data_IF_779659293181
#
_entry.id   IF_779659293181
#
_cell.length_a   1.000
_cell.length_b   1.000
_cell.length_c   1.000
_cell.angle_alpha   90.00
_cell.angle_beta   90.00
_cell.angle_gamma   90.00
#
_symmetry.space_group_name_H-M   'P 1'
#
loop_
_entity.id
_entity.type
_entity.pdbx_description
1 polymer ?
#
# COMPACT_ATOMS: atom_id res chain seq x y z
N UNK A 1 -22.75 -33.50 -3.62
CA UNK A 1 -21.96 -33.68 -3.95
C UNK A 1 -21.83 -32.31 -4.62
N UNK A 2 -20.89 -30.96 -4.08
CA UNK A 2 -21.43 -30.19 -4.05
C UNK A 2 -20.55 -29.07 -5.11
N UNK A 3 -20.70 -28.32 -6.18
CA UNK A 3 -20.01 -28.03 -7.38
C UNK A 3 -19.21 -27.01 -7.00
N UNK A 4 -17.61 -27.51 -7.10
CA UNK A 4 -16.61 -26.20 -7.10
C UNK A 4 -16.77 -25.37 -8.02
N UNK A 5 -16.46 -24.32 -7.53
CA UNK A 5 -16.70 -22.74 -8.43
C UNK A 5 -16.17 -22.87 -9.63
N UNK A 6 -17.02 -22.86 -10.74
CA UNK A 6 -16.63 -23.35 -12.20
C UNK A 6 -15.11 -22.49 -12.94
N UNK A 7 -14.79 -21.64 -12.02
CA UNK A 7 -13.50 -20.49 -12.17
C UNK A 7 -12.53 -21.67 -11.38
N UNK A 8 -12.60 -21.88 -10.35
CA UNK A 8 -11.56 -22.94 -9.70
C UNK A 8 -10.78 -24.22 -10.53
N UNK A 9 -12.07 -24.63 -11.13
CA UNK A 9 -11.76 -25.71 -12.28
C UNK A 9 -11.08 -25.24 -13.14
N UNK A 10 -11.40 -23.94 -13.61
CA UNK A 10 -11.21 -23.92 -15.22
C UNK A 10 -9.66 -23.20 -15.13
N UNK A 11 -9.15 -22.30 -14.24
CA UNK A 11 -7.38 -21.99 -13.70
C UNK A 11 -6.59 -23.74 -13.67
N UNK A 12 -7.44 -24.06 -12.86
CA UNK A 12 -6.52 -25.44 -12.75
C UNK A 12 -6.18 -26.44 -14.21
N UNK A 13 -7.46 -26.36 -14.40
CA UNK A 13 -7.67 -26.75 -15.95
C UNK A 13 -6.79 -25.99 -17.28
N UNK A 14 -6.36 -24.81 -17.14
CA UNK A 14 -6.13 -23.89 -17.79
C UNK A 14 -4.66 -23.82 -17.91
N UNK A 15 -3.68 -24.10 -16.22
CA UNK A 15 -2.97 -24.05 -16.19
C UNK A 15 -2.08 -26.02 -16.45
N UNK A 16 -2.81 -26.29 -16.68
CA UNK A 16 -2.64 -27.93 -16.37
C UNK A 16 -2.27 -28.40 -18.25
N UNK A 17 -3.48 -27.63 -19.08
CA UNK A 17 -3.39 -27.67 -20.72
C UNK A 17 -2.31 -26.90 -21.33
N UNK A 18 -2.41 -25.72 -20.68
CA UNK A 18 -1.37 -24.62 -21.35
C UNK A 18 0.11 -24.95 -21.01
N UNK A 19 0.10 -25.06 -19.79
CA UNK A 19 1.41 -25.41 -18.98
C UNK A 19 1.79 -27.12 -20.19
N UNK A 20 1.32 -27.60 -20.14
CA UNK A 20 1.73 -28.86 -21.21
C UNK A 20 1.78 -28.73 -22.74
N UNK A 21 1.31 -27.76 -23.31
CA UNK A 21 2.00 -27.40 -24.41
C UNK A 21 3.48 -26.93 -24.69
N UNK A 22 3.15 -25.96 -23.51
CA UNK A 22 4.83 -25.11 -23.43
C UNK A 22 6.01 -26.04 -22.75
N UNK A 23 5.44 -27.11 -22.11
CA UNK A 23 6.67 -28.63 -21.56
C UNK A 23 6.97 -29.45 -22.59
N UNK A 24 5.73 -30.17 -23.14
CA UNK A 24 5.94 -31.35 -23.66
C UNK A 24 6.95 -31.63 -25.06
N UNK A 25 6.65 -30.70 -26.19
CA UNK A 25 7.34 -30.85 -27.00
C UNK A 25 7.35 -32.35 -28.13
N UNK A 26 6.51 -33.39 -27.62
CA UNK A 26 6.50 -34.79 -27.52
C UNK A 26 4.46 -34.94 -27.03
N UNK A 27 3.81 -35.33 -27.83
CA UNK A 27 2.27 -35.74 -27.98
C UNK A 27 2.56 -37.11 -27.50
N UNK A 28 2.15 -37.33 -26.47
CA UNK A 28 1.66 -38.95 -25.65
C UNK A 28 1.28 -38.83 -24.16
N UNK A 29 0.19 -39.35 -23.58
CA UNK A 29 -0.35 -40.55 -23.51
C UNK A 29 -1.71 -39.65 -22.80
N UNK A 30 -2.71 -40.58 -23.21
CA UNK A 30 -4.18 -40.95 -22.32
C UNK A 30 -5.32 -40.31 -21.52
N UNK A 31 -6.24 -39.84 -22.60
CA UNK A 31 -7.27 -39.89 -22.36
C UNK A 31 -8.29 -41.20 -21.36
N UNK A 32 -8.53 -41.57 -20.06
CA UNK A 32 -9.75 -42.16 -19.78
C UNK A 32 -10.90 -41.29 -19.07
N UNK A 33 -11.45 -41.76 -19.45
CA UNK A 33 -13.48 -40.73 -19.62
C UNK A 33 -13.26 -40.81 -18.71
N UNK A 34 -14.52 -39.89 -18.44
CA UNK A 34 -15.23 -39.98 -17.95
C UNK A 34 -16.71 -38.76 -18.86
N UNK A 35 -17.51 -39.25 -19.90
CA UNK A 35 -18.48 -38.11 -20.73
C UNK A 35 -19.52 -38.91 -19.41
N UNK A 36 -20.49 -37.84 -19.04
CA UNK A 36 -22.17 -37.83 -19.00
C UNK A 36 -22.65 -36.05 -19.33
N UNK A 37 -23.24 -36.68 -20.87
CA UNK A 37 -23.88 -35.47 -21.18
C UNK A 37 -24.78 -34.90 -20.83
N UNK A 38 -25.53 -33.45 -20.97
CA UNK A 38 -26.72 -33.55 -21.51
C UNK A 38 -26.76 -32.09 -22.12
N UNK A 39 -26.87 -32.93 -23.55
CA UNK A 39 -26.99 -31.99 -24.96
C UNK A 39 -28.66 -31.41 -25.09
N UNK A 40 -28.60 -30.31 -25.29
CA UNK A 40 -29.76 -29.89 -25.64
C UNK A 40 -29.13 -29.08 -27.02
N UNK A 41 -30.08 -29.81 -27.95
CA UNK A 41 -29.26 -29.27 -29.90
C UNK A 41 -29.90 -27.80 -30.04
N UNK A 42 -29.31 -27.35 -30.84
CA UNK A 42 -29.92 -26.36 -30.99
C UNK A 42 -29.02 -26.40 -32.82
N UNK A 43 -29.57 -25.89 -33.79
CA UNK A 43 -29.12 -26.12 -35.23
C UNK A 43 -28.08 -25.54 -35.77
N UNK A 44 -27.61 -25.90 -36.25
CA UNK A 44 -26.19 -24.85 -36.97
C UNK A 44 -26.40 -24.00 -37.39
N UNK A 45 -26.30 -23.32 -36.91
CA UNK A 45 -26.50 -21.36 -37.71
C UNK A 45 -24.41 -21.31 -38.26
N UNK A 46 -25.24 -20.88 -39.72
CA UNK A 46 -24.08 -20.92 -40.57
C UNK A 46 -23.14 -19.29 -40.60
N UNK A 47 -22.25 -19.64 -39.83
CA UNK A 47 -21.62 -18.70 -39.14
C UNK A 47 -20.20 -18.23 -40.24
N UNK A 48 -20.71 -18.33 -41.69
CA UNK A 48 -19.41 -18.29 -42.03
C UNK A 48 -19.46 -17.15 -43.29
N UNK A 49 -20.44 -16.16 -42.87
CA UNK A 49 -20.76 -14.81 -43.40
C UNK A 49 -20.07 -13.80 -42.20
N UNK A 50 -20.76 -14.03 -40.76
CA UNK A 50 -20.01 -12.98 -39.87
C UNK A 50 -18.92 -12.96 -39.53
N UNK A 51 -17.65 -13.44 -39.92
CA UNK A 51 -16.10 -13.05 -40.16
C UNK A 51 -15.68 -12.93 -41.09
N UNK A 52 -16.24 -12.62 -41.97
CA UNK A 52 -15.31 -12.15 -42.99
C UNK A 52 -16.11 -9.98 -42.67
N UNK A 53 -17.21 -10.09 -42.32
CA UNK A 53 -17.74 -8.70 -41.85
C UNK A 53 -17.17 -7.75 -40.48
N UNK A 54 -16.72 -8.88 -39.85
CA UNK A 54 -15.98 -8.49 -38.48
C UNK A 54 -14.41 -8.37 -38.52
N UNK A 55 -13.85 -9.11 -39.85
CA UNK A 55 -12.54 -8.53 -40.24
C UNK A 55 -12.13 -7.71 -40.87
N UNK A 56 -13.26 -7.59 -41.83
CA UNK A 56 -13.16 -6.19 -42.47
C UNK A 56 -13.58 -4.47 -41.29
N UNK A 57 -14.01 -4.85 -40.10
CA UNK A 57 -14.04 -3.56 -38.83
C UNK A 57 -12.42 -3.26 -38.51
N UNK A 58 -11.51 -4.22 -39.13
CA UNK A 58 -10.43 -3.32 -38.46
C UNK A 58 -9.69 -2.77 -39.61
N UNK A 59 -10.34 -2.85 -40.82
CA UNK A 59 -9.26 -2.17 -42.09
C UNK A 59 -10.04 -0.53 -41.61
N UNK A 60 -10.70 0.17 -40.96
CA UNK A 60 -10.17 1.54 -41.00
C UNK A 60 -9.60 2.29 -40.15
N UNK A 61 -8.27 2.04 -40.47
CA UNK A 61 -7.56 2.48 -40.13
C UNK A 61 -6.29 2.23 -41.37
N UNK A 62 -6.67 3.87 -42.05
CA UNK A 62 -5.59 4.25 -43.48
C UNK A 62 -4.01 4.00 -43.05
N UNK A 63 -3.52 3.12 -43.71
CA UNK A 63 -2.27 2.84 -44.34
C UNK A 63 -1.73 2.27 -44.63
N UNK A 64 -1.96 1.04 -45.66
CA UNK A 64 -1.09 0.02 -46.20
C UNK A 64 -1.83 -0.83 -47.47
N UNK A 65 -2.13 -0.24 -48.55
CA UNK A 65 -2.47 -0.80 -50.11
C UNK A 65 -1.95 -2.08 -49.72
N UNK A 66 -2.03 -2.97 -49.81
CA UNK A 66 -1.78 -4.38 -49.48
C UNK A 66 -2.96 -5.53 -50.14
N UNK A 67 -2.69 -6.84 -50.69
CA UNK A 67 -3.93 -7.53 -50.84
C UNK A 67 -4.24 -8.35 -49.81
N UNK A 68 -5.48 -8.77 -49.38
CA UNK A 68 -5.75 -9.83 -48.64
C UNK A 68 -5.03 -10.95 -48.76
N UNK A 69 -3.73 -10.89 -47.76
CA UNK A 69 -3.06 -12.16 -47.74
C UNK A 69 -3.63 -13.16 -47.49
N UNK A 70 -3.88 -14.19 -48.38
CA UNK A 70 -4.04 -16.06 -47.81
C UNK A 70 -3.68 -15.87 -46.73
N UNK A 71 -4.66 -16.36 -46.04
CA UNK A 71 -4.34 -17.12 -44.12
C UNK A 71 -3.27 -18.23 -44.47
N UNK A 72 -2.17 -18.01 -44.08
CA UNK A 72 -1.00 -19.42 -43.85
C UNK A 72 -0.61 -19.73 -42.64
N UNK A 73 -1.71 -19.85 -41.82
CA UNK A 73 -1.46 -20.46 -40.64
C UNK A 73 -3.02 -20.56 -40.00
N UNK A 74 -3.66 -21.70 -39.19
CA UNK A 74 -4.71 -21.79 -38.72
C UNK A 74 -4.75 -21.57 -37.32
N UNK A 75 -5.58 -21.28 -35.99
CA UNK A 75 -5.50 -21.50 -34.72
C UNK A 75 -6.87 -22.10 -34.36
N UNK A 76 -7.02 -23.75 -33.63
CA UNK A 76 -7.48 -24.38 -33.40
C UNK A 76 -7.60 -24.72 -31.89
N UNK A 77 -9.04 -24.30 -31.84
CA UNK A 77 -9.81 -24.04 -30.38
C UNK A 77 -10.52 -25.64 -29.67
N UNK A 78 -10.64 -25.78 -28.37
CA UNK A 78 -10.87 -26.86 -27.69
C UNK A 78 -12.36 -27.18 -28.55
N UNK A 79 -13.19 -26.67 -29.36
CA UNK A 79 -14.89 -26.60 -29.38
C UNK A 79 -14.22 -27.21 -31.58
N UNK A 80 -13.18 -27.15 -31.74
CA UNK A 80 -12.81 -27.11 -33.23
C UNK A 80 -12.98 -26.42 -34.51
N UNK A 81 -13.34 -24.65 -33.87
CA UNK A 81 -12.94 -23.85 -34.23
C UNK A 81 -11.99 -23.30 -34.97
N UNK A 82 -11.70 -23.52 -36.15
CA UNK A 82 -10.30 -22.60 -37.19
C UNK A 82 -10.44 -21.60 -37.55
N UNK A 83 -9.83 -20.91 -36.93
CA UNK A 83 -9.54 -19.35 -36.81
C UNK A 83 -8.63 -18.86 -37.67
N UNK A 84 -8.51 -18.81 -38.86
CA UNK A 84 -7.44 -17.85 -40.52
C UNK A 84 -6.87 -16.84 -39.66
N UNK A 85 -5.44 -17.07 -39.64
CA UNK A 85 -4.10 -16.14 -39.12
C UNK A 85 -3.30 -15.85 -40.11
N UNK A 86 -2.15 -14.45 -39.77
CA UNK A 86 -1.00 -14.67 -40.68
C UNK A 86 0.04 -14.94 -39.63
N UNK A 87 1.23 -15.65 -40.55
CA UNK A 87 2.40 -16.36 -39.38
C UNK A 87 3.11 -14.94 -39.22
N UNK A 88 3.42 -13.90 -40.26
CA UNK A 88 4.11 -13.38 -39.71
C UNK A 88 4.05 -12.16 -38.75
N UNK A 89 2.29 -11.76 -38.72
CA UNK A 89 1.55 -10.97 -37.47
C UNK A 89 1.81 -11.56 -36.57
N UNK A 90 1.60 -12.72 -36.05
CA UNK A 90 1.65 -13.78 -35.08
C UNK A 90 2.92 -13.71 -34.54
N UNK A 91 4.15 -13.86 -35.06
CA UNK A 91 5.38 -14.11 -35.01
C UNK A 91 5.97 -12.39 -34.55
N UNK A 92 5.46 -11.66 -34.87
CA UNK A 92 5.86 -10.31 -34.30
C UNK A 92 5.27 -10.14 -33.09
N UNK A 93 4.33 -10.00 -32.77
CA UNK A 93 4.03 -9.84 -31.31
C UNK A 93 3.85 -11.05 -30.39
N UNK A 94 4.29 -12.24 -30.69
CA UNK A 94 4.72 -12.87 -29.93
C UNK A 94 5.67 -14.09 -30.02
N UNK A 95 6.88 -13.52 -29.23
CA UNK A 95 8.32 -14.59 -29.16
C UNK A 95 8.22 -16.39 -29.29
N UNK A 96 6.48 -16.62 -28.47
CA UNK A 96 6.46 -17.84 -28.45
C UNK A 96 5.86 -18.08 -29.55
N UNK A 97 4.65 -17.71 -30.12
CA UNK A 97 4.27 -18.08 -31.38
C UNK A 97 5.87 -17.97 -32.32
N UNK A 98 6.17 -17.12 -32.80
CA UNK A 98 7.44 -17.05 -33.74
C UNK A 98 8.39 -18.69 -33.44
N UNK A 99 8.32 -18.86 -32.34
CA UNK A 99 9.29 -19.71 -31.89
C UNK A 99 8.01 -21.16 -32.62
N UNK A 100 7.54 -21.21 -32.45
CA UNK A 100 6.31 -22.03 -32.97
C UNK A 100 6.38 -21.98 -34.45
N UNK A 101 6.21 -21.45 -35.03
CA UNK A 101 6.17 -21.28 -36.66
C UNK A 101 7.17 -21.74 -36.98
N UNK A 102 8.41 -20.89 -36.92
CA UNK A 102 9.68 -21.41 -36.82
C UNK A 102 10.06 -22.86 -37.27
N UNK A 103 9.62 -23.54 -36.61
CA UNK A 103 9.86 -25.20 -36.33
C UNK A 103 9.78 -25.49 -37.84
N UNK A 104 10.72 -26.56 -38.21
CA UNK A 104 10.56 -27.31 -39.27
C UNK A 104 9.24 -28.28 -39.48
N UNK A 105 8.24 -28.08 -40.64
CA UNK A 105 7.53 -29.01 -40.62
C UNK A 105 7.53 -30.68 -41.19
N UNK A 106 7.02 -31.42 -39.88
CA UNK A 106 7.15 -32.84 -40.62
C UNK A 106 6.96 -33.36 -42.10
N UNK A 107 6.10 -32.60 -42.80
CA UNK A 107 5.58 -32.48 -43.81
C UNK A 107 5.45 -31.63 -44.67
N UNK A 108 6.22 -31.37 -46.08
CA UNK A 108 6.15 -30.46 -46.88
C UNK A 108 4.68 -29.05 -47.16
N UNK A 109 3.63 -30.75 -47.13
CA UNK A 109 2.31 -30.22 -47.75
C UNK A 109 1.28 -29.60 -46.49
N UNK A 110 1.56 -29.84 -45.03
CA UNK A 110 0.75 -29.85 -44.03
C UNK A 110 0.89 -28.08 -43.90
N UNK A 111 -0.84 -27.98 -43.46
CA UNK A 111 -1.21 -26.48 -42.96
C UNK A 111 -0.02 -25.96 -41.55
N UNK A 112 0.14 -25.09 -41.31
CA UNK A 112 0.37 -24.66 -40.23
C UNK A 112 -0.72 -24.87 -39.69
N UNK A 113 -0.55 -24.91 -37.88
CA UNK A 113 -2.10 -25.47 -37.28
C UNK A 113 -1.18 -24.97 -35.69
N UNK A 114 -2.01 -23.88 -34.92
CA UNK A 114 -1.68 -23.84 -33.36
C UNK A 114 -2.37 -23.87 -32.61
N UNK A 115 -2.98 -25.49 -32.00
CA UNK A 115 -3.83 -26.02 -31.11
C UNK A 115 -3.49 -24.75 -29.87
N UNK A 116 -4.60 -23.89 -29.38
CA UNK A 116 -5.55 -22.96 -28.09
C UNK A 116 -6.09 -24.25 -27.53
N UNK A 117 -6.22 -25.22 -26.70
CA UNK A 117 -7.22 -25.64 -25.99
C UNK A 117 -7.77 -25.45 -24.54
N UNK A 118 -8.51 -25.32 -24.02
CA UNK A 118 -9.06 -25.21 -22.56
C UNK A 118 -9.42 -24.03 -22.58
N UNK A 119 -9.19 -23.40 -23.64
CA UNK A 119 -10.12 -21.87 -23.11
C UNK A 119 -11.57 -21.62 -24.07
N UNK A 120 -12.11 -20.81 -23.56
CA UNK A 120 -13.61 -20.75 -24.61
C UNK A 120 -13.20 -19.77 -25.97
N UNK A 121 -13.57 -20.91 -27.24
CA UNK A 121 -13.35 -20.15 -28.65
C UNK A 121 -13.30 -18.23 -28.61
N UNK A 122 -14.62 -17.97 -27.73
CA UNK A 122 -14.47 -16.77 -28.13
C UNK A 122 -13.53 -15.44 -26.92
N UNK A 123 -12.51 -16.16 -25.97
CA UNK A 123 -11.70 -15.47 -25.45
C UNK A 123 -10.62 -16.01 -26.02
N UNK A 124 -10.60 -16.68 -27.12
CA UNK A 124 -9.38 -17.17 -28.09
C UNK A 124 -9.58 -16.31 -29.13
N UNK A 125 -11.01 -15.92 -29.91
CA UNK A 125 -10.65 -15.04 -30.59
C UNK A 125 -10.70 -13.54 -30.58
N UNK A 126 -11.36 -12.97 -29.11
CA UNK A 126 -10.53 -11.64 -28.45
C UNK A 126 -9.27 -12.03 -28.55
N UNK A 127 -8.83 -12.70 -27.54
CA UNK A 127 -6.89 -12.73 -28.18
C UNK A 127 -6.68 -12.46 -28.96
N UNK A 128 -7.17 -13.17 -30.15
CA UNK A 128 -6.47 -13.17 -31.39
C UNK A 128 -6.52 -12.03 -32.48
N UNK A 129 -7.50 -11.33 -31.97
CA UNK A 129 -8.11 -9.74 -32.34
C UNK A 129 -7.66 -8.90 -31.87
N UNK A 130 -7.23 -8.79 -29.96
CA UNK A 130 -6.04 -7.97 -30.21
C UNK A 130 -4.89 -8.36 -30.55
N UNK A 131 -4.26 -9.53 -31.30
CA UNK A 131 -2.75 -9.54 -31.45
C UNK A 131 -2.75 -8.78 -33.08
N UNK A 132 -3.88 -8.45 -33.77
CA UNK A 132 -3.95 -7.72 -34.66
C UNK A 132 -4.20 -5.96 -34.27
N UNK A 133 -4.89 -5.74 -33.72
CA UNK A 133 -5.35 -4.57 -33.59
C UNK A 133 -4.92 -3.88 -32.35
N UNK A 134 -4.34 -4.90 -31.50
CA UNK A 134 -3.98 -3.99 -29.82
C UNK A 134 -4.60 -3.58 -29.11
N UNK A 135 -5.80 -3.86 -29.47
CA UNK A 135 -7.44 -3.31 -28.57
C UNK A 135 -8.09 -4.67 -28.13
N UNK A 136 -8.46 -4.28 -27.06
CA UNK A 136 -8.95 -5.20 -26.16
C UNK A 136 -10.40 -4.56 -25.41
N UNK A 137 -11.73 -4.72 -25.60
CA UNK A 137 -12.86 -3.98 -25.34
C UNK A 137 -13.25 -4.36 -24.01
N UNK A 138 -13.88 -2.99 -23.00
CA UNK A 138 -14.31 -3.66 -21.60
C UNK A 138 -15.15 -4.74 -21.44
N UNK A 139 -16.09 -5.12 -22.53
CA UNK A 139 -16.98 -6.24 -22.51
C UNK A 139 -15.97 -7.75 -22.73
N UNK A 140 -14.76 -7.70 -23.34
CA UNK A 140 -13.92 -8.83 -23.80
C UNK A 140 -13.20 -8.99 -22.67
N UNK A 141 -13.09 -7.65 -21.54
CA UNK A 141 -12.10 -7.89 -20.35
C UNK A 141 -12.88 -8.45 -19.26
N UNK A 142 -13.90 -8.09 -19.13
CA UNK A 142 -15.39 -8.63 -18.34
C UNK A 142 -15.29 -10.14 -18.67
N UNK A 143 -15.75 -10.35 -19.60
CA UNK A 143 -16.30 -11.69 -19.65
C UNK A 143 -14.79 -12.88 -19.48
N UNK A 144 -13.71 -12.61 -20.52
CA UNK A 144 -12.97 -12.97 -20.48
C UNK A 144 -11.50 -12.74 -20.02
N UNK A 145 -10.99 -11.47 -19.00
CA UNK A 145 -10.05 -11.16 -18.70
C UNK A 145 -9.45 -12.53 -17.92
N UNK A 146 -10.04 -13.22 -17.22
CA UNK A 146 -8.93 -14.54 -16.76
C UNK A 146 -8.50 -15.30 -17.46
N UNK A 147 -9.13 -15.40 -18.52
CA UNK A 147 -8.62 -16.14 -20.07
C UNK A 147 -7.40 -15.38 -20.83
N UNK A 148 -7.66 -14.26 -21.09
CA UNK A 148 -6.53 -13.17 -21.51
C UNK A 148 -5.57 -13.11 -21.09
N UNK A 149 -5.39 -13.21 -19.61
CA UNK A 149 -4.63 -12.84 -18.82
C UNK A 149 -3.33 -14.16 -18.67
N UNK A 150 -4.41 -15.19 -19.14
CA UNK A 150 -3.54 -16.97 -18.67
C UNK A 150 -3.07 -16.50 -20.34
N UNK A 151 -3.49 -16.61 -21.54
CA UNK A 151 -3.20 -16.37 -22.73
C UNK A 151 -1.57 -15.29 -22.98
N UNK A 152 -1.77 -14.34 -22.05
CA UNK A 152 -0.97 -12.88 -22.72
C UNK A 152 0.27 -13.40 -21.74
N UNK A 153 0.12 -14.39 -20.78
CA UNK A 153 1.43 -14.89 -20.17
C UNK A 153 2.14 -16.08 -20.91
N UNK A 154 1.13 -17.04 -21.29
CA UNK A 154 1.44 -18.13 -22.05
C UNK A 154 2.69 -17.89 -23.55
N UNK A 155 1.65 -17.10 -23.90
CA UNK A 155 2.09 -16.29 -25.27
C UNK A 155 3.54 -15.63 -25.12
N UNK A 156 3.63 -14.68 -24.20
CA UNK A 156 4.27 -13.86 -24.12
C UNK A 156 3.74 -12.49 -24.50
N UNK A 157 2.94 -11.96 -24.14
CA UNK A 157 2.23 -11.10 -24.98
C UNK A 157 2.04 -9.41 -24.18
N UNK A 158 3.23 -8.57 -23.32
CA UNK A 158 3.16 -8.03 -22.28
C UNK A 158 2.06 -6.70 -21.85
N UNK A 159 1.82 -6.50 -23.43
CA UNK A 159 0.81 -5.36 -23.08
C UNK A 159 -0.17 -6.23 -23.00
N UNK A 160 -1.07 -6.89 -23.32
CA UNK A 160 -2.35 -7.96 -23.26
C UNK A 160 -2.08 -7.96 -21.91
N UNK A 161 -0.76 -8.48 -21.22
CA UNK A 161 -1.24 -8.96 -19.70
C UNK A 161 -1.13 -7.67 -18.42
N UNK A 162 -0.21 -6.76 -18.99
CA UNK A 162 -0.40 -5.21 -18.74
C UNK A 162 -1.94 -4.87 -18.31
N UNK A 163 -3.00 -5.21 -19.36
CA UNK A 163 -4.36 -4.33 -19.83
C UNK A 163 -5.03 -5.23 -18.88
N UNK A 164 -4.99 -6.84 -18.88
CA UNK A 164 -5.30 -7.58 -17.89
C UNK A 164 -5.19 -7.41 -16.59
N UNK A 165 -3.97 -7.20 -16.55
CA UNK A 165 -3.66 -7.21 -14.92
C UNK A 165 -4.39 -5.48 -14.52
N UNK A 166 -4.48 -4.84 -15.04
CA UNK A 166 -5.27 -3.30 -14.54
C UNK A 166 -6.35 -3.64 -14.55
N UNK A 167 -7.21 -4.08 -15.29
CA UNK A 167 -8.63 -4.54 -16.36
C UNK A 167 -9.65 -5.34 -14.98
N UNK A 168 -9.14 -6.79 -14.51
CA UNK A 168 -8.98 -7.43 -13.61
C UNK A 168 -9.14 -7.23 -12.02
N UNK A 169 -7.76 -6.00 -11.55
CA UNK A 169 -7.63 -5.22 -10.65
C UNK A 169 -8.42 -4.36 -9.88
N UNK A 170 -9.60 -3.95 -11.28
CA UNK A 170 -10.59 -2.56 -11.13
C UNK A 170 -11.71 -3.39 -10.88
N UNK A 171 -12.45 -4.77 -11.33
CA UNK A 171 -13.15 -5.53 -11.32
C UNK A 171 -12.80 -6.77 -10.20
N UNK A 172 -12.37 -6.27 -9.04
CA UNK A 172 -11.64 -6.98 -7.97
C UNK A 172 -12.95 -7.15 -6.93
N UNK A 173 -13.27 -8.29 -6.58
CA UNK A 173 -14.83 -8.66 -5.51
C UNK A 173 -14.31 -9.27 -4.66
N UNK A 174 -14.79 -9.23 -3.30
CA UNK A 174 -14.87 -10.33 -2.90
C UNK A 174 -15.18 -11.58 -2.67
N UNK A 175 -16.03 -12.09 -4.06
CA UNK A 175 -15.95 -12.92 -4.34
C UNK A 175 -15.29 -13.86 -5.02
N UNK A 176 -14.61 -12.94 -5.64
CA UNK A 176 -13.48 -13.60 -6.63
C UNK A 176 -12.32 -13.43 -6.69
N UNK A 177 -11.74 -12.94 -5.59
CA UNK A 177 -10.52 -12.52 -5.06
C UNK A 177 -9.40 -13.26 -4.81
N UNK A 178 -10.37 -14.48 -4.34
CA UNK A 178 -9.52 -16.18 -4.46
C UNK A 178 -8.68 -16.57 -5.37
N UNK A 179 -9.64 -16.46 -6.29
CA UNK A 179 -9.67 -16.63 -7.94
C UNK A 179 -9.00 -16.53 -8.71
N UNK A 180 -9.08 -14.95 -8.57
CA UNK A 180 -7.81 -13.73 -8.76
C UNK A 180 -6.23 -13.44 -8.55
N UNK A 181 -6.25 -14.13 -7.14
CA UNK A 181 -5.15 -14.48 -6.75
C UNK A 181 -4.27 -15.48 -6.93
N UNK A 182 -4.96 -16.83 -6.65
CA UNK A 182 -3.64 -18.18 -7.75
C UNK A 182 -4.26 -17.75 -9.49
N UNK A 183 -4.48 -17.05 -9.60
CA UNK A 183 -4.64 -16.70 -11.60
C UNK A 183 -2.88 -15.62 -11.51
N UNK A 184 -2.98 -14.55 -10.66
CA UNK A 184 -2.03 -13.65 -10.41
C UNK A 184 -0.72 -14.39 -10.18
N UNK A 185 -0.77 -15.70 -9.47
CA UNK A 185 0.18 -16.48 -8.83
C UNK A 185 0.77 -16.84 -9.43
N UNK A 186 0.15 -17.77 -10.55
CA UNK A 186 -0.03 -18.57 -12.10
C UNK A 186 0.74 -17.75 -12.88
N UNK A 187 0.41 -16.72 -13.29
CA UNK A 187 1.06 -15.55 -14.24
C UNK A 187 2.18 -14.63 -13.97
N UNK A 188 2.27 -14.86 -13.07
CA UNK A 188 3.65 -13.89 -12.43
C UNK A 188 3.34 -12.05 -12.53
N UNK A 189 1.86 -11.91 -11.77
CA UNK A 189 1.76 -11.02 -12.13
C UNK A 189 1.54 -10.27 -10.31
N UNK A 190 2.25 -9.70 -10.29
CA UNK A 190 2.82 -8.93 -8.49
C UNK A 190 1.85 -8.29 -8.38
N UNK A 191 1.48 -7.13 -9.13
CA UNK A 191 0.85 -5.72 -8.53
C UNK A 191 -0.60 -6.57 -8.45
N UNK A 192 -0.82 -7.61 -9.10
CA UNK A 192 -2.44 -8.20 -9.67
C UNK A 192 -2.63 -8.57 -8.17
N UNK A 193 -0.99 -9.64 -7.87
CA UNK A 193 -1.32 -10.07 -6.19
C UNK A 193 -1.47 -9.35 -5.21
N UNK A 194 -0.47 -8.77 -5.12
CA UNK A 194 -0.40 -7.81 -3.76
C UNK A 194 -1.81 -7.31 -3.25
N UNK A 195 -2.60 -6.41 -4.86
CA UNK A 195 -3.58 -6.06 -4.47
C UNK A 195 -4.82 -7.27 -3.87
N UNK A 196 -5.12 -7.78 -4.78
CA UNK A 196 -5.69 -9.35 -3.85
C UNK A 196 -5.57 -9.57 -3.02
N UNK A 197 -3.97 -10.13 -2.08
CA UNK A 197 -3.77 -9.56 -0.89
C UNK A 197 -3.91 -9.06 0.13
N UNK A 198 -4.04 -7.58 -0.31
CA UNK A 198 -4.68 -6.40 -0.11
C UNK A 198 -6.34 -6.52 0.55
N UNK A 199 -7.01 -6.73 -0.47
CA UNK A 199 -8.24 -6.74 -0.63
C UNK A 199 -9.02 -7.81 0.70
N UNK A 200 -7.90 -8.75 0.26
CA UNK A 200 -8.64 -9.85 1.24
C UNK A 200 -8.11 -9.81 2.81
N UNK A 201 -6.98 -8.91 3.28
CA UNK A 201 -6.92 -8.56 4.49
C UNK A 201 -7.87 -7.46 5.10
N UNK A 202 -8.10 -6.86 4.46
CA UNK A 202 -9.30 -5.56 4.62
C UNK A 202 -10.64 -6.15 4.84
N UNK A 203 -10.86 -6.99 3.84
CA UNK A 203 -12.15 -7.47 3.72
C UNK A 203 -12.56 -9.15 4.61
N UNK A 204 -11.50 -9.58 5.33
CA UNK A 204 -11.34 -10.76 5.44
C UNK A 204 -12.71 -11.69 5.87
N UNK A 205 -13.63 -10.88 6.99
CA UNK A 205 -14.87 -11.84 7.55
C UNK A 205 -15.90 -11.86 6.30
N UNK A 206 -15.80 -11.26 5.41
CA UNK A 206 -16.67 -11.58 4.04
C UNK A 206 -15.84 -13.00 3.04
N UNK A 207 -14.73 -12.62 2.77
CA UNK A 207 -14.26 -13.70 2.09
C UNK A 207 -14.07 -15.01 2.50
N UNK A 208 -13.59 -14.84 3.71
CA UNK A 208 -13.91 -16.19 4.62
C UNK A 208 -15.16 -17.13 4.27
N UNK A 209 -16.36 -16.82 3.93
CA UNK A 209 -17.31 -17.05 3.63
C UNK A 209 -17.76 -17.45 2.07
N UNK A 210 -16.83 -17.42 1.31
CA UNK A 210 -17.10 -17.12 -0.16
C UNK A 210 -16.63 -19.08 -0.22
N UNK A 211 -17.23 -19.39 -1.40
CA UNK A 211 -16.79 -20.71 -2.20
C UNK A 211 -15.24 -20.83 -2.44
N UNK A 212 -14.95 -19.50 -2.93
CA UNK A 212 -13.27 -19.45 -3.56
C UNK A 212 -12.40 -19.27 -2.20
N UNK A 213 -12.92 -19.20 -1.08
CA UNK A 213 -11.93 -19.34 0.06
C UNK A 213 -12.14 -21.05 0.65
N UNK A 214 -13.33 -21.68 0.90
CA UNK A 214 -13.67 -22.56 1.36
C UNK A 214 -12.97 -23.47 0.48
N UNK A 215 -12.81 -23.42 -0.67
CA UNK A 215 -12.18 -24.31 -1.93
C UNK A 215 -10.01 -24.30 -1.80
N UNK A 216 -10.12 -23.29 -1.58
CA UNK A 216 -8.59 -22.77 -0.96
C UNK A 216 -8.22 -23.71 -0.02
N UNK A 217 -9.22 -23.47 1.34
CA UNK A 217 -8.45 -24.30 2.32
C UNK A 217 -8.42 -25.88 2.01
N UNK A 218 -9.27 -26.70 1.24
CA UNK A 218 -9.44 -28.08 0.40
C UNK A 218 -8.25 -28.12 -0.38
N UNK A 219 -7.70 -27.31 -1.03
CA UNK A 219 -7.10 -27.40 -1.96
C UNK A 219 -5.10 -27.23 -2.29
N UNK A 220 -5.39 -25.71 -0.91
CA UNK A 220 -4.45 -25.32 -1.24
C UNK A 220 -3.92 -24.83 0.22
N UNK A 221 -3.84 -25.47 1.39
CA UNK A 221 -3.54 -24.96 2.52
C UNK A 221 -2.09 -24.51 2.79
N UNK A 222 -1.16 -24.18 1.59
CA UNK A 222 0.02 -23.41 1.88
C UNK A 222 -0.18 -22.46 1.78
N UNK A 223 -1.39 -21.93 0.24
CA UNK A 223 -1.34 -20.29 0.16
C UNK A 223 -2.37 -20.08 0.98
N UNK A 224 -3.18 -20.83 1.93
CA UNK A 224 -3.82 -20.31 3.30
C UNK A 224 -3.28 -19.72 4.39
N UNK A 225 -1.70 -20.46 4.60
CA UNK A 225 -0.91 -20.33 5.67
C UNK A 225 -0.49 -18.97 5.01
N UNK A 226 0.21 -18.64 4.11
CA UNK A 226 0.94 -17.36 3.27
C UNK A 226 -0.31 -16.44 3.43
N UNK A 227 -1.43 -16.50 3.34
CA UNK A 227 -2.30 -15.30 3.26
C UNK A 227 -2.94 -15.13 4.90
N UNK A 228 -2.73 -16.00 5.66
CA UNK A 228 -2.84 -15.78 7.04
C UNK A 228 -1.38 -14.81 7.91
N UNK A 229 -0.55 -15.74 7.48
CA UNK A 229 0.95 -14.68 7.74
C UNK A 229 1.05 -13.06 7.39
N UNK A 230 0.65 -13.06 5.92
CA UNK A 230 0.83 -11.48 5.14
C UNK A 230 -0.49 -10.68 6.35
N UNK A 231 -1.54 -11.54 6.60
CA UNK A 231 -2.68 -10.68 6.98
C UNK A 231 -1.76 -10.35 8.92
N UNK A 232 -1.43 -11.16 9.56
CA UNK A 232 -1.12 -10.68 10.48
C UNK A 232 -0.13 -10.15 10.72
N UNK A 233 0.97 -10.39 9.93
CA UNK A 233 2.11 -9.21 9.73
C UNK A 233 1.55 -7.53 9.43
N UNK A 234 0.43 -7.73 8.25
CA UNK A 234 -0.13 -6.48 8.49
C UNK A 234 -0.51 -5.67 9.25
N UNK A 235 -1.66 -6.00 10.27
CA UNK A 235 -1.99 -6.17 11.58
C UNK A 235 -0.77 -5.69 12.55
N UNK A 236 0.29 -6.15 12.46
CA UNK A 236 1.45 -6.18 13.29
C UNK A 236 2.16 -4.79 13.30
N UNK A 237 2.07 -4.46 11.87
CA UNK A 237 2.57 -3.24 11.27
C UNK A 237 1.83 -2.03 11.68
N UNK A 238 0.86 -2.10 11.34
CA UNK A 238 -0.87 -1.22 11.77
C UNK A 238 -0.83 -0.98 13.29
N UNK A 239 -0.50 -2.07 14.12
CA UNK A 239 -0.61 -1.54 15.44
C UNK A 239 0.78 -1.11 15.88
N UNK A 240 1.85 -1.33 15.40
CA UNK A 240 3.30 -1.09 15.55
C UNK A 240 3.20 0.40 15.07
N UNK A 241 2.92 1.05 14.08
CA UNK A 241 2.49 2.50 13.12
C UNK A 241 2.12 3.46 14.73
N UNK A 242 0.62 2.87 14.61
CA UNK A 242 -0.10 3.48 16.20
C UNK A 242 0.35 3.36 16.97
N UNK A 243 0.96 2.67 17.40
CA UNK A 243 1.87 2.96 18.80
C UNK A 243 2.81 4.07 19.08
N UNK A 244 3.43 3.61 17.56
CA UNK A 244 5.04 4.90 17.58
C UNK A 244 4.35 6.59 17.40
N UNK A 245 3.28 6.56 16.56
CA UNK A 245 2.13 7.88 16.25
C UNK A 245 1.63 8.04 17.54
N UNK A 246 1.25 7.35 18.47
CA UNK A 246 0.69 7.63 19.89
C UNK A 246 2.03 8.48 20.70
N UNK A 247 3.01 7.62 20.62
CA UNK A 247 3.96 8.04 21.37
C UNK A 247 4.84 9.04 21.09
N UNK A 248 4.88 9.50 19.74
CA UNK A 248 5.15 10.72 19.04
C UNK A 248 4.25 11.81 19.69
N UNK A 249 3.08 12.02 19.53
CA UNK A 249 2.24 12.65 19.88
C UNK A 249 2.34 13.15 21.24
N UNK A 250 2.62 12.12 22.37
CA UNK A 250 2.77 12.64 23.61
C UNK A 250 4.00 13.34 24.02
N UNK A 251 5.58 13.22 22.99
CA UNK A 251 6.84 13.64 22.89
C UNK A 251 6.27 15.46 21.93
N UNK A 252 5.65 15.73 21.29
CA UNK A 252 5.28 16.46 20.71
C UNK A 252 4.48 17.64 21.92
N UNK A 253 3.76 17.04 22.40
CA UNK A 253 2.94 17.54 23.69
C UNK A 253 4.34 18.02 25.02
N UNK A 254 5.23 17.50 25.13
CA UNK A 254 5.54 18.04 26.16
C UNK A 254 7.15 18.80 25.45
N UNK A 255 7.19 18.89 24.34
CA UNK A 255 7.95 20.11 23.47
C UNK A 255 7.27 21.33 23.98
N UNK A 256 5.91 21.55 22.84
CA UNK A 256 5.03 22.12 22.87
C UNK A 256 5.02 22.93 24.36
N UNK A 257 5.15 22.21 25.76
CA UNK A 257 4.78 22.55 27.47
C UNK A 257 5.84 23.33 27.42
N UNK A 258 7.37 22.74 27.21
CA UNK A 258 8.54 23.45 27.08
C UNK A 258 8.52 24.65 26.54
N UNK A 259 8.00 24.85 25.62
CA UNK A 259 7.96 26.20 24.60
C UNK A 259 6.94 27.20 25.51
N UNK A 260 6.19 26.59 25.70
CA UNK A 260 4.75 27.58 26.69
C UNK A 260 5.23 27.54 28.15
N UNK A 261 6.10 26.67 28.88
CA UNK A 261 7.48 26.86 29.99
C UNK A 261 7.72 28.34 29.94
N UNK A 262 8.72 28.42 28.61
CA UNK A 262 9.76 29.40 28.04
C UNK A 262 9.16 30.87 28.46
N UNK A 263 7.85 30.64 26.95
CA UNK A 263 7.01 32.02 26.87
C UNK A 263 6.37 32.25 28.26
N UNK A 264 5.72 31.64 29.36
CA UNK A 264 5.42 32.03 30.68
C UNK A 264 6.32 32.71 31.29
N UNK A 265 7.46 32.28 31.38
CA UNK A 265 8.74 33.14 32.15
C UNK A 265 9.48 34.06 31.65
N UNK A 266 9.62 33.94 30.25
CA UNK A 266 10.19 35.28 29.68
C UNK A 266 9.02 36.67 28.85
N UNK A 267 8.17 36.29 28.37
CA UNK A 267 7.02 36.98 27.67
C UNK A 267 5.88 37.64 28.96
N UNK A 268 5.45 36.67 29.68
CA UNK A 268 4.48 36.30 30.43
C UNK A 268 3.08 35.82 29.81
N UNK A 269 2.31 35.03 29.80
CA UNK A 269 1.01 34.69 29.96
C UNK A 269 -0.28 35.28 31.01
N UNK A 270 -1.63 35.20 30.44
CA UNK A 270 -2.69 35.73 30.98
C UNK A 270 -2.63 36.26 32.26
N UNK A 271 -2.12 34.96 33.32
CA UNK A 271 -2.16 34.59 34.59
C UNK A 271 -1.15 34.77 35.28
N UNK A 272 -0.01 34.42 35.07
CA UNK A 272 1.66 34.18 35.50
C UNK A 272 2.22 34.64 34.45
N UNK A 273 3.33 35.61 35.11
CA UNK A 273 3.97 36.38 34.27
C UNK A 273 5.62 36.63 35.04
N UNK A 274 6.61 37.35 34.40
CA UNK A 274 8.18 37.80 34.93
C UNK A 274 7.71 38.27 35.94
N UNK A 275 8.43 38.24 36.79
CA UNK A 275 8.25 38.70 38.30
C UNK A 275 8.87 40.54 38.25
N UNK A 276 8.90 40.98 36.57
CA UNK A 276 9.85 42.54 36.25
C UNK A 276 8.80 43.13 35.45
N UNK A 277 7.73 42.83 35.12
CA UNK A 277 6.83 43.00 34.48
C UNK A 277 5.39 43.47 35.51
N UNK A 278 4.61 44.52 35.20
CA UNK A 278 3.60 44.29 36.17
C UNK A 278 2.50 43.73 35.08
N UNK A 279 1.60 42.64 36.02
CA UNK A 279 -0.19 42.66 34.87
C UNK A 279 -0.27 43.11 34.13
N UNK A 280 -0.33 43.73 32.85
CA UNK A 280 -0.77 44.45 31.98
C UNK A 280 -2.07 43.63 31.99
N UNK A 281 -2.98 44.63 32.05
CA UNK A 281 -4.52 43.92 32.55
C UNK A 281 -5.21 44.14 30.68
N UNK A 282 -4.90 43.27 29.81
CA UNK A 282 -4.92 43.08 28.26
C UNK A 282 -4.35 42.51 27.73
N UNK A 283 -3.41 41.25 27.92
CA UNK A 283 -3.30 40.38 26.88
C UNK A 283 -4.21 39.39 26.16
N UNK A 284 -4.55 39.17 25.23
CA UNK A 284 -5.15 38.19 24.61
C UNK A 284 -4.93 36.70 24.98
N UNK A 285 -5.78 36.04 24.89
CA UNK A 285 -5.02 34.57 24.89
C UNK A 285 -3.59 34.24 23.99
N UNK A 286 -2.75 33.49 24.59
CA UNK A 286 -1.47 33.23 23.08
C UNK A 286 -2.09 31.70 22.31
N UNK A 287 -1.67 31.93 21.35
CA UNK A 287 -1.89 30.96 20.37
C UNK A 287 -1.89 29.26 20.88
N UNK A 288 -1.33 29.50 22.03
CA UNK A 288 -1.35 27.70 22.64
C UNK A 288 -2.17 27.94 24.20
N UNK A 289 -3.12 29.02 24.13
CA UNK A 289 -4.00 29.05 25.84
C UNK A 289 -3.93 27.53 26.83
N UNK A 290 -4.43 26.26 26.07
CA UNK A 290 -4.58 25.56 26.49
C UNK A 290 -3.62 25.11 27.48
N UNK A 291 -2.42 24.59 26.98
CA UNK A 291 -1.06 24.25 27.06
C UNK A 291 -0.82 25.41 28.51
N UNK A 292 -0.84 26.39 27.63
CA UNK A 292 -0.29 27.71 28.92
C UNK A 292 -1.08 27.83 30.04
N UNK A 293 -2.27 27.83 29.77
CA UNK A 293 -3.22 27.84 31.30
C UNK A 293 -2.72 26.46 32.36
N UNK A 294 -2.99 24.93 31.61
CA UNK A 294 -2.21 24.06 32.64
C UNK A 294 -1.21 24.08 33.19
N UNK A 295 -0.22 25.34 32.81
CA UNK A 295 0.95 25.28 33.31
C UNK A 295 0.94 26.43 34.09
N UNK A 296 0.15 27.63 33.75
CA UNK A 296 -0.16 28.36 34.93
C UNK A 296 -0.59 28.03 36.31
N UNK A 297 -1.67 27.14 36.15
CA UNK A 297 -2.27 26.38 37.86
C UNK A 297 -1.50 25.41 37.93
N UNK A 298 -0.58 24.79 37.83
CA UNK A 298 0.64 24.31 38.12
C UNK A 298 1.89 25.16 38.81
N UNK A 299 1.76 26.23 37.84
CA UNK A 299 2.66 27.19 38.82
C UNK A 299 2.29 27.96 40.14
N UNK A 300 0.92 28.22 39.64
CA UNK A 300 0.05 28.54 41.23
C UNK A 300 0.49 28.08 42.53
N UNK A 301 -0.19 26.33 42.04
CA UNK A 301 -0.22 25.68 43.03
C UNK A 301 1.34 25.88 43.54
N UNK A 302 2.47 25.05 42.84
CA UNK A 302 4.11 25.17 42.98
C UNK A 302 4.70 26.36 44.11
N UNK A 303 4.06 27.46 43.64
CA UNK A 303 4.20 28.84 44.57
C UNK A 303 3.55 28.27 45.79
N UNK A 304 2.38 27.83 46.11
CA UNK A 304 1.53 28.30 47.08
C UNK A 304 1.40 26.74 48.33
N UNK A 305 1.87 25.58 47.75
CA UNK A 305 1.27 24.25 48.04
C UNK A 305 2.70 24.26 49.04
N UNK A 306 1.95 23.75 50.71
CA UNK A 306 2.55 23.89 51.69
C UNK A 306 3.46 22.30 51.67
N UNK A 307 2.38 20.98 51.32
CA UNK A 307 3.10 20.16 51.25
C UNK A 307 4.40 19.58 49.93
N UNK A 308 4.73 20.29 49.11
CA UNK A 308 5.62 20.58 48.29
C UNK A 308 5.75 19.09 48.16
N UNK A 309 7.02 19.13 46.87
CA UNK A 309 7.42 18.16 46.58
C UNK A 309 8.32 16.60 47.70
N UNK A 310 8.54 17.20 48.64
CA UNK A 310 9.51 16.72 49.72
C UNK A 310 7.90 16.13 50.54
N UNK A 311 6.93 16.77 50.74
CA UNK A 311 5.74 15.94 51.81
C UNK A 311 4.51 15.60 50.20
N UNK A 312 5.50 14.80 49.10
CA UNK A 312 4.37 14.21 48.52
C UNK A 312 3.39 14.49 47.97
N UNK A 313 3.46 15.76 47.68
CA UNK A 313 2.52 16.52 46.60
C UNK A 313 2.27 16.24 44.99
N UNK A 314 1.36 15.07 44.49
CA UNK A 314 1.39 14.39 42.98
C UNK A 314 1.54 16.20 41.81
N UNK A 315 1.22 16.89 42.61
CA UNK A 315 1.15 18.50 41.42
C UNK A 315 2.24 19.02 41.69
N UNK A 316 2.86 18.83 42.67
CA UNK A 316 4.48 19.56 42.75
C UNK A 316 5.33 18.74 41.88
N UNK A 317 5.19 17.27 42.00
CA UNK A 317 5.99 16.72 41.32
C UNK A 317 6.20 16.82 40.09
N UNK A 318 5.02 16.69 39.54
CA UNK A 318 4.63 17.11 37.85
C UNK A 318 5.27 18.41 37.40
N UNK A 319 5.20 19.48 38.41
CA UNK A 319 5.68 21.01 38.24
C UNK A 319 7.35 20.44 38.22
N UNK A 320 8.16 19.81 39.11
CA UNK A 320 9.39 19.79 39.69
C UNK A 320 9.82 18.87 38.29
N UNK A 321 9.26 17.77 37.82
CA UNK A 321 10.01 17.36 36.62
C UNK A 321 9.73 18.17 34.90
N UNK A 322 8.79 18.81 35.26
CA UNK A 322 8.90 19.64 34.03
C UNK A 322 9.90 20.40 33.90
N UNK A 323 10.35 21.32 35.21
CA UNK A 323 11.16 22.33 35.02
C UNK A 323 12.73 21.26 34.76
N UNK A 324 12.81 20.37 35.58
CA UNK A 324 13.62 19.05 35.05
C UNK A 324 13.82 18.97 33.97
N UNK A 325 13.29 18.73 32.92
CA UNK A 325 12.89 18.47 31.94
C UNK A 325 13.51 19.65 30.92
N UNK A 326 12.68 20.61 31.17
CA UNK A 326 13.50 22.03 30.58
C UNK A 326 14.66 22.17 30.97
N UNK A 327 15.56 21.96 32.19
CA UNK A 327 16.66 22.31 31.96
C UNK A 327 18.25 21.23 31.81
N UNK A 328 17.21 20.15 31.07
CA UNK A 328 18.04 19.27 30.76
C UNK A 328 18.01 19.38 28.37
N UNK A 329 17.23 20.19 28.61
CA UNK A 329 16.48 20.53 26.92
C UNK A 329 16.83 21.80 26.22
N UNK A 330 17.17 22.71 27.54
CA UNK A 330 17.15 24.40 27.02
C UNK A 330 18.80 24.38 26.79
N UNK A 331 19.48 25.31 25.91
CA UNK A 331 20.33 25.70 25.64
C UNK A 331 21.04 26.73 26.47
N UNK A 332 20.32 27.28 27.12
CA UNK A 332 20.98 28.97 27.64
C UNK A 332 21.20 28.58 29.02
N UNK A 333 22.68 28.92 29.05
CA UNK A 333 23.53 28.71 30.27
C UNK A 333 23.19 29.51 31.48
N UNK A 334 23.07 30.50 31.72
CA UNK A 334 22.92 32.22 32.56
C UNK A 334 21.94 32.82 32.21
N UNK A 335 21.16 32.88 30.96
CA UNK A 335 20.48 33.75 30.28
C UNK A 335 18.95 32.85 30.81
N UNK A 336 18.96 32.12 31.31
CA UNK A 336 17.07 31.49 31.32
C UNK A 336 16.75 32.09 32.41
N UNK A 337 15.34 32.32 32.41
CA UNK A 337 14.58 32.82 33.11
C UNK A 337 13.56 31.64 33.39
N UNK A 338 13.73 30.56 33.12
CA UNK A 338 12.35 29.46 33.67
C UNK A 338 13.46 28.77 34.95
N UNK A 339 12.62 29.16 36.22
CA UNK A 339 13.17 28.51 37.42
C UNK A 339 13.92 27.65 37.87
N UNK A 340 15.06 27.40 38.54
CA UNK A 340 15.57 26.47 38.45
C UNK A 340 16.33 25.26 37.76
N UNK A 341 16.52 25.79 36.37
CA UNK A 341 17.11 25.30 35.19
C UNK A 341 18.54 25.51 35.68
N UNK A 342 18.93 26.59 35.91
CA UNK A 342 20.44 26.89 36.25
C UNK A 342 20.90 25.84 37.81
N UNK A 343 20.16 25.65 38.37
CA UNK A 343 20.27 24.72 39.65
C UNK A 343 20.14 23.23 39.12
N UNK A 344 19.47 22.81 38.23
CA UNK A 344 19.62 21.68 37.68
C UNK A 344 20.54 21.03 36.90
N UNK A 345 21.15 22.16 36.15
CA UNK A 345 22.33 22.05 35.22
C UNK A 345 23.28 21.76 36.07
N UNK A 346 23.12 22.47 37.24
CA UNK A 346 24.58 22.46 38.12
C UNK A 346 24.66 20.82 38.57
N UNK A 347 23.57 20.33 38.93
CA UNK A 347 23.61 19.25 39.56
C UNK A 347 23.89 17.93 38.17
N UNK A 348 23.09 18.30 37.10
CA UNK A 348 23.88 17.46 36.38
C UNK A 348 24.95 17.06 36.13
N UNK A 349 26.04 17.96 36.26
CA UNK A 349 27.58 17.81 35.81
C UNK A 349 28.03 16.93 37.23
N UNK A 350 27.31 17.31 37.88
CA UNK A 350 28.43 16.90 39.46
C UNK A 350 27.82 15.50 39.87
N UNK A 351 26.85 14.74 38.98
CA UNK A 351 26.26 13.62 38.94
C UNK A 351 27.29 12.96 38.06
N UNK A 352 28.18 11.99 38.44
CA UNK A 352 28.99 11.05 37.71
C UNK A 352 28.34 10.03 37.65
N UNK A 353 28.29 9.42 35.74
CA UNK A 353 28.08 8.85 35.16
C UNK A 353 27.22 7.52 35.27
N UNK A 354 26.15 7.67 36.35
CA UNK A 354 25.06 6.83 36.77
C UNK A 354 23.20 6.91 35.97
N UNK A 355 23.44 8.03 34.97
CA UNK A 355 22.08 8.94 34.89
C UNK A 355 21.08 7.24 34.17
N UNK A 356 20.14 8.06 35.28
CA UNK A 356 18.85 7.45 34.27
C UNK A 356 18.79 6.92 33.20
N UNK A 357 19.06 6.17 32.29
CA UNK A 357 18.93 6.03 31.09
C UNK A 357 17.77 6.29 30.75
N UNK A 358 16.41 5.85 31.06
CA UNK A 358 15.21 6.39 30.77
C UNK A 358 14.95 7.73 30.54
N UNK A 359 15.53 8.28 31.63
CA UNK A 359 15.61 9.99 31.35
C UNK A 359 16.06 10.71 30.25
N UNK A 360 17.28 10.33 30.27
CA UNK A 360 18.05 10.27 28.70
C UNK A 360 17.28 10.21 27.43
N UNK A 361 16.62 8.87 27.72
CA UNK A 361 16.17 8.40 26.62
C UNK A 361 14.48 9.39 26.00
N UNK A 362 14.42 10.34 27.27
CA UNK A 362 13.20 10.95 27.33
C UNK A 362 13.64 12.52 26.66
N UNK A 363 14.84 12.86 27.08
CA UNK A 363 15.17 14.11 26.75
C UNK A 363 15.27 14.18 25.22
N UNK A 364 16.08 12.72 24.79
CA UNK A 364 16.41 12.75 23.14
C UNK A 364 14.78 12.83 22.29
N UNK A 365 13.65 12.26 23.04
CA UNK A 365 12.90 11.57 22.11
C UNK A 365 11.97 13.07 22.30
N UNK A 366 12.17 13.76 23.09
CA UNK A 366 11.36 15.28 22.99
C UNK A 366 12.50 16.34 22.34
N UNK A 367 13.33 16.21 22.40
CA UNK A 367 14.41 17.51 21.70
C UNK A 367 14.15 16.56 20.37
N UNK A 368 13.90 15.41 19.52
CA UNK A 368 13.51 14.94 18.51
C UNK A 368 12.53 15.20 17.80
N UNK A 369 11.40 15.85 18.67
CA UNK A 369 10.17 15.63 18.31
C UNK A 369 9.67 17.38 18.12
N UNK A 370 10.75 17.40 18.69
CA UNK A 370 10.72 19.43 18.64
C UNK A 370 11.56 20.06 17.17
N UNK A 371 12.39 19.14 16.93
CA UNK A 371 13.16 19.15 16.00
C UNK A 371 11.96 18.93 14.57
N UNK A 372 11.68 17.80 14.54
CA UNK A 372 10.74 17.49 13.55
C UNK A 372 9.39 18.60 13.38
N UNK A 373 8.85 18.85 14.64
CA UNK A 373 8.00 19.71 14.25
C UNK A 373 8.69 21.39 13.88
N UNK A 374 9.95 21.90 14.07
CA UNK A 374 10.38 23.45 13.44
C UNK A 374 10.44 22.67 11.93
N UNK A 375 10.40 21.99 11.35
CA UNK A 375 10.53 21.59 10.35
C UNK A 375 9.76 21.34 9.17
N UNK A 376 8.20 21.32 9.51
CA UNK A 376 6.99 21.15 9.37
C UNK A 376 6.69 22.92 9.40
N UNK A 377 7.04 23.50 9.65
CA UNK A 377 6.66 24.54 9.73
C UNK A 377 7.44 25.65 8.19
N UNK A 378 6.40 26.22 7.14
CA UNK A 378 6.60 26.69 6.00
C UNK A 378 7.64 28.09 6.72
N UNK A 379 8.75 28.41 6.23
CA UNK A 379 9.98 29.06 6.23
C UNK A 379 8.86 31.03 6.79
N UNK A 380 9.33 31.26 7.83
CA UNK A 380 9.03 32.84 7.87
C UNK A 380 10.13 32.94 8.18
N UNK A 381 10.23 34.65 7.73
CA UNK A 381 11.33 35.51 7.77
C UNK A 381 12.02 35.78 8.90
N UNK A 382 13.46 35.86 8.95
CA UNK A 382 14.33 36.51 10.04
C UNK A 382 14.17 37.67 9.89
N UNK A 383 13.56 38.22 11.16
CA UNK A 383 13.51 39.79 11.63
C UNK A 383 14.89 40.08 12.66
N UNK A 384 15.44 41.04 12.26
CA UNK A 384 16.84 41.01 13.22
C UNK A 384 16.38 41.53 14.34
N UNK A 385 17.40 41.34 15.55
CA UNK A 385 17.62 41.78 16.70
C UNK A 385 18.43 43.11 16.53
N UNK A 386 17.94 44.10 17.80
CA UNK A 386 18.29 45.01 18.08
C UNK A 386 19.18 45.02 19.84
N UNK A 387 20.24 45.02 19.70
CA UNK A 387 21.37 44.74 20.88
C UNK A 387 20.81 45.23 22.52
N UNK A 388 21.02 44.79 23.52
CA UNK A 388 22.04 44.95 24.88
C UNK A 388 21.49 46.74 25.42
N UNK A 389 21.19 46.36 27.15
CA UNK A 389 21.68 47.43 27.98
C UNK A 389 21.62 46.03 29.10
N UNK A 390 23.12 46.16 29.89
CA UNK A 390 23.63 45.09 31.38
C UNK A 390 22.82 45.91 32.38
N UNK A 391 22.42 45.68 33.19
CA UNK A 391 22.82 45.85 34.73
C UNK A 391 22.71 44.62 35.90
N UNK A 392 23.58 44.53 36.80
CA UNK A 392 23.85 43.51 37.21
C UNK A 392 23.24 43.64 38.60
N UNK A 393 22.33 42.92 38.93
CA UNK A 393 22.04 42.91 40.97
C UNK A 393 21.49 41.33 41.16
N UNK A 394 21.99 40.65 41.89
CA UNK A 394 21.76 39.07 42.49
C UNK A 394 20.95 39.27 43.68
N UNK A 395 20.05 38.91 43.60
CA UNK A 395 19.26 38.74 44.72
C UNK A 395 17.92 37.52 44.47
N UNK A 396 18.03 36.32 45.76
CA UNK A 396 16.78 35.78 45.58
C UNK A 396 15.55 36.41 45.72
N UNK A 397 14.94 36.72 44.85
CA UNK A 397 13.60 37.14 45.27
C UNK A 397 12.20 36.47 44.88
N UNK A 398 11.82 36.30 46.28
CA UNK A 398 10.10 35.92 46.59
C UNK A 398 9.77 35.97 45.72
N UNK A 399 8.50 35.07 45.07
CA UNK A 399 6.94 34.98 44.59
C UNK A 399 6.13 36.23 45.58
N UNK A 400 5.66 37.35 44.40
CA UNK A 400 4.49 38.03 45.39
C UNK A 400 2.78 37.40 44.48
N UNK A 401 2.17 37.61 44.87
CA UNK A 401 0.94 36.50 44.72
C UNK A 401 0.28 38.05 43.58
#
# INVERSE_FOLDING_TARGET
MRSASHLCRRAYKIGSNLIALVRSGRTRFSLRKEISTTTTASPPFNFSGDMDEHMKLASDSDQISGEIREPDVYIVTSGGLRIPANASVLASVSPVLENILDRPRKYRRSEKIIPILGVPCDAVLAFVRFLYSSRCTDDEMETYGIHLLALSHVFLVPQLKQRCTKGLAERLTNDNVVDVLQLARLCDAPDLYIKCMRLISDHFKTVEKTEGWMFLQDHDPHLELEIMQFMEESESRKKRSRRRREERCLYLQLSEAMDCLEHIYTEGCTSVGPCHLEPTTKKGPCGKFSTCHGLQMLIKHFATCKKRVNGGCSRCKRMWQLLRLHSSICDQTDSCRVPLCRQFKLKAQQVKKGEDARWKLLVRKVVSAKAMSSLSLPKRKREEEPRQTLDHRHGIRSFRL
#
